data_IF_163845189108
#
_entry.id   IF_163845189108
#
_cell.length_a   1.000
_cell.length_b   1.000
_cell.length_c   1.000
_cell.angle_alpha   90.00
_cell.angle_beta   90.00
_cell.angle_gamma   90.00
#
_symmetry.space_group_name_H-M   'P 1'
#
loop_
_entity.id
_entity.type
_entity.pdbx_description
1 polymer ?
#
# COMPACT_ATOMS: atom_id res chain seq x y z
N UNK A 1 38.48 -5.28 -19.65
CA UNK A 1 36.91 -6.15 -19.90
C UNK A 1 36.01 -5.82 -18.67
N UNK A 2 35.82 -4.64 -18.64
CA UNK A 2 34.49 -3.80 -17.55
C UNK A 2 33.43 -4.51 -18.10
N UNK A 3 32.75 -5.45 -16.69
CA UNK A 3 31.57 -6.01 -16.93
C UNK A 3 30.58 -4.92 -17.84
N UNK A 4 29.77 -4.87 -18.60
CA UNK A 4 28.78 -4.29 -19.27
C UNK A 4 27.98 -4.27 -18.15
N UNK A 5 27.66 -2.87 -17.72
CA UNK A 5 26.44 -2.89 -16.81
C UNK A 5 24.93 -3.03 -17.41
N UNK A 6 24.41 -3.77 -16.41
CA UNK A 6 23.33 -4.01 -16.66
C UNK A 6 22.44 -3.00 -17.32
N UNK A 7 21.80 -2.51 -18.49
CA UNK A 7 21.00 -1.24 -18.91
C UNK A 7 20.01 -1.43 -17.97
N UNK A 8 19.75 -0.66 -17.02
CA UNK A 8 19.04 0.43 -16.25
C UNK A 8 17.48 0.15 -17.04
N UNK A 9 16.56 -0.29 -15.94
CA UNK A 9 15.26 -0.41 -16.78
C UNK A 9 14.65 1.28 -16.95
N UNK A 10 14.12 2.07 -17.79
CA UNK A 10 13.81 3.12 -18.13
C UNK A 10 13.10 3.32 -16.83
N UNK A 11 13.47 4.55 -15.97
CA UNK A 11 12.84 5.33 -14.99
C UNK A 11 11.45 5.45 -15.20
N UNK A 12 10.78 5.08 -14.15
CA UNK A 12 9.09 5.16 -15.11
C UNK A 12 8.96 6.73 -14.66
N UNK A 13 7.49 6.86 -15.77
CA UNK A 13 7.36 8.62 -16.11
C UNK A 13 6.78 9.32 -14.84
N UNK A 14 6.10 8.10 -13.97
CA UNK A 14 5.11 8.29 -13.00
C UNK A 14 5.47 7.66 -11.38
N UNK A 15 5.15 8.34 -10.14
CA UNK A 15 4.95 8.02 -9.03
C UNK A 15 3.42 7.94 -8.74
N UNK A 16 3.17 7.18 -8.32
CA UNK A 16 1.86 7.08 -7.74
C UNK A 16 1.50 6.26 -6.09
N UNK A 17 0.94 6.82 -5.11
CA UNK A 17 0.85 7.06 -3.71
C UNK A 17 -1.08 6.25 -3.97
N UNK A 18 -1.57 6.01 -2.88
CA UNK A 18 -3.04 5.11 -2.96
C UNK A 18 -2.91 5.21 -1.40
N UNK A 19 -4.26 5.89 -0.89
CA UNK A 19 -5.07 5.52 0.21
C UNK A 19 -6.43 4.78 -0.35
N UNK A 20 -6.67 3.64 -0.13
CA UNK A 20 -7.01 2.60 -0.44
C UNK A 20 -8.76 2.85 0.62
N UNK A 21 -9.72 2.79 -0.55
CA UNK A 21 -11.05 1.80 0.45
C UNK A 21 -11.26 0.81 -0.14
N UNK A 22 -11.67 -0.09 0.74
CA UNK A 22 -12.55 -1.41 0.06
C UNK A 22 -14.24 -1.42 -0.17
N UNK A 23 -14.58 -0.03 -0.15
CA UNK A 23 -15.88 0.56 -0.28
C UNK A 23 -16.04 1.42 -0.48
N UNK A 24 -15.70 1.98 -1.60
CA UNK A 24 -15.03 3.80 -1.92
C UNK A 24 -16.80 4.11 -2.10
N UNK A 25 -16.97 5.57 -1.70
CA UNK A 25 -18.29 6.34 -1.96
C UNK A 25 -17.81 7.76 -1.75
N UNK A 26 -18.89 8.64 -2.27
CA UNK A 26 -18.43 9.87 -2.13
C UNK A 26 -17.72 10.42 -0.81
N UNK A 27 -18.34 9.98 0.68
CA UNK A 27 -17.93 10.30 1.72
C UNK A 27 -16.59 9.80 1.58
N UNK A 28 -15.97 9.04 1.53
CA UNK A 28 -14.90 7.99 1.60
C UNK A 28 -14.37 7.39 0.25
N UNK A 29 -14.01 7.82 -0.09
CA UNK A 29 -13.29 7.86 -1.61
C UNK A 29 -12.25 6.84 -1.76
N UNK A 30 -11.39 6.19 -2.79
CA UNK A 30 -10.27 5.87 -2.35
C UNK A 30 -9.05 7.42 -2.92
N UNK A 31 -8.15 7.59 -2.67
CA UNK A 31 -7.39 8.52 -3.19
C UNK A 31 -6.53 8.77 -3.34
N UNK A 32 -6.09 8.59 -5.09
CA UNK A 32 -4.92 9.14 -5.57
C UNK A 32 -3.71 9.71 -5.79
N UNK A 33 -3.03 9.83 -5.34
CA UNK A 33 -2.00 11.03 -5.68
C UNK A 33 -1.27 10.19 -7.00
N UNK A 34 -0.75 11.56 -7.79
CA UNK A 34 0.54 11.23 -8.94
C UNK A 34 1.34 12.25 -8.80
N UNK A 35 2.38 11.95 -8.53
CA UNK A 35 3.53 12.62 -8.97
C UNK A 35 4.90 12.33 -9.67
N UNK A 36 6.38 13.17 -9.47
CA UNK A 36 6.94 12.75 -10.52
C UNK A 36 8.35 13.09 -9.57
N UNK A 37 9.52 11.80 -9.11
CA UNK A 37 10.62 12.23 -8.44
C UNK A 37 11.79 12.71 -9.65
N UNK A 38 12.07 14.41 -8.97
CA UNK A 38 13.98 14.58 -9.51
C UNK A 38 14.65 14.52 -8.54
N UNK A 39 15.91 13.59 -8.37
CA UNK A 39 16.50 13.38 -7.81
C UNK A 39 15.91 13.26 -6.09
N UNK A 40 15.99 13.93 -5.24
CA UNK A 40 15.80 13.50 -4.14
C UNK A 40 14.15 14.87 -3.51
N UNK A 41 13.84 14.55 -4.36
CA UNK A 41 12.60 15.63 -4.43
C UNK A 41 11.05 15.15 -5.37
N UNK A 42 10.01 14.84 -4.40
CA UNK A 42 9.00 14.38 -5.04
C UNK A 42 8.14 15.17 -5.48
N UNK A 43 7.51 15.85 -6.48
CA UNK A 43 6.56 17.13 -6.82
C UNK A 43 5.31 16.23 -6.99
N UNK A 44 4.32 16.50 -6.46
CA UNK A 44 3.14 16.00 -6.13
C UNK A 44 2.45 17.18 -7.84
N UNK A 45 1.51 16.13 -8.73
CA UNK A 45 1.20 16.66 -10.12
C UNK A 45 -0.62 17.02 -9.86
N UNK A 46 -1.11 15.50 -9.29
CA UNK A 46 -2.47 15.68 -8.98
C UNK A 46 -3.13 14.91 -8.08
N UNK A 47 -3.63 15.12 -7.33
CA UNK A 47 -4.65 14.19 -6.63
C UNK A 47 -6.30 13.66 -6.94
N UNK A 48 -6.63 12.42 -7.09
CA UNK A 48 -8.00 11.90 -7.77
C UNK A 48 -8.42 10.88 -6.72
N UNK A 49 -9.58 11.80 -6.69
CA UNK A 49 -10.87 10.87 -6.01
C UNK A 49 -11.56 10.04 -6.58
N UNK A 50 -11.91 9.00 -6.16
CA UNK A 50 -12.06 6.98 -6.91
C UNK A 50 -13.71 7.57 -5.99
N UNK A 51 -14.71 7.30 -6.51
CA UNK A 51 -15.72 7.05 -5.54
C UNK A 51 -16.30 5.40 -5.56
N UNK A 52 -15.61 4.85 -6.91
CA UNK A 52 -15.93 2.97 -7.23
C UNK A 52 -14.72 2.40 -7.33
N UNK A 53 -15.32 1.30 -6.88
CA UNK A 53 -13.62 0.39 -7.38
C UNK A 53 -13.76 -0.19 -8.82
N UNK A 54 -14.72 0.23 -9.53
CA UNK A 54 -14.55 0.04 -11.35
C UNK A 54 -13.42 1.48 -11.55
N UNK A 55 -13.98 2.77 -10.72
CA UNK A 55 -12.58 3.70 -10.99
C UNK A 55 -11.63 3.08 -10.67
N UNK A 56 -11.08 2.75 -9.86
CA UNK A 56 -9.92 2.02 -9.42
C UNK A 56 -9.19 0.69 -10.51
N UNK A 57 -10.06 -0.10 -10.66
CA UNK A 57 -9.80 -0.61 -11.94
C UNK A 57 -9.78 0.47 -13.11
N UNK A 58 -10.57 1.26 -13.33
CA UNK A 58 -9.79 2.62 -14.76
C UNK A 58 -8.52 2.85 -14.22
N UNK A 59 -8.05 3.92 -13.26
CA UNK A 59 -7.04 4.07 -12.81
C UNK A 59 -5.43 3.38 -13.29
N UNK A 60 -6.40 2.21 -12.75
CA UNK A 60 -4.85 0.44 -12.87
C UNK A 60 -4.67 0.04 -14.13
N UNK A 61 -5.98 0.30 -15.04
CA UNK A 61 -5.33 0.30 -16.60
C UNK A 61 -4.23 0.81 -17.12
N UNK A 62 -4.24 -0.35 -18.29
CA UNK A 62 -3.49 0.75 -19.77
C UNK A 62 -4.23 1.83 -20.55
N UNK A 63 -5.71 2.05 -20.36
CA UNK A 63 -6.39 2.94 -20.87
C UNK A 63 -6.36 4.48 -20.14
N UNK A 64 -5.63 4.44 -18.77
CA UNK A 64 -5.57 5.50 -17.97
C UNK A 64 -3.94 6.01 -18.14
N UNK A 65 -4.20 7.30 -18.89
CA UNK A 65 -3.13 7.60 -19.85
C UNK A 65 -1.97 8.17 -18.71
N UNK A 66 -2.34 7.94 -17.46
CA UNK A 66 -0.76 7.86 -16.84
C UNK A 66 -0.42 6.51 -16.30
N UNK A 67 -1.46 5.81 -16.41
CA UNK A 67 -1.02 4.22 -16.54
C UNK A 67 -0.27 3.75 -17.66
N UNK A 68 -0.35 3.94 -18.67
CA UNK A 68 -0.29 3.85 -20.20
C UNK A 68 1.65 4.19 -20.28
N UNK A 69 1.60 4.96 -19.19
CA UNK A 69 3.17 5.78 -19.26
C UNK A 69 4.09 5.05 -18.52
N UNK A 70 3.59 4.17 -17.33
CA UNK A 70 4.14 3.53 -16.34
C UNK A 70 4.57 4.21 -14.75
N UNK A 71 4.72 3.81 -13.94
CA UNK A 71 4.63 4.24 -12.91
C UNK A 71 5.07 3.12 -11.46
N UNK A 72 6.04 3.36 -10.37
CA UNK A 72 6.04 3.18 -9.28
C UNK A 72 4.88 3.71 -7.90
N UNK A 73 4.44 2.72 -7.72
CA UNK A 73 3.59 2.62 -6.59
C UNK A 73 3.35 2.35 -5.20
N UNK A 74 2.60 3.05 -3.92
CA UNK A 74 2.64 3.05 -2.83
C UNK A 74 1.33 2.82 -2.76
N UNK A 75 0.48 1.71 -2.10
CA UNK A 75 -0.83 1.38 -1.46
C UNK A 75 -0.92 0.76 -0.25
N UNK A 76 -1.93 1.94 0.35
CA UNK A 76 -2.21 1.61 1.90
C UNK A 76 -3.52 0.42 2.16
N UNK A 77 -2.52 -0.89 1.98
CA UNK A 77 -3.22 -2.08 2.62
C UNK A 77 -1.96 -3.55 2.12
N UNK A 78 -2.98 -4.44 2.96
CA UNK A 78 -2.28 -5.67 3.28
C UNK A 78 -2.06 -6.25 1.51
N UNK A 79 -0.87 -6.86 1.23
CA UNK A 79 -0.15 -6.91 0.04
C UNK A 79 -0.47 -8.70 0.58
N UNK A 80 -0.24 -9.34 1.77
CA UNK A 80 -0.32 -10.55 2.08
C UNK A 80 -1.33 -10.91 3.19
N UNK A 81 -1.11 -11.92 3.95
CA UNK A 81 -2.02 -12.47 4.94
C UNK A 81 -1.02 -13.22 5.74
N UNK A 82 -1.11 -12.95 7.14
CA UNK A 82 -0.54 -14.18 8.02
C UNK A 82 -0.29 -15.18 7.87
N UNK A 83 1.13 -16.06 7.99
CA UNK A 83 1.35 -17.29 7.48
C UNK A 83 0.57 -18.25 8.14
N UNK A 84 0.24 -18.20 9.10
CA UNK A 84 -0.95 -19.39 10.12
C UNK A 84 -2.02 -19.41 9.57
N UNK A 85 -2.61 -18.32 9.11
CA UNK A 85 -4.02 -18.06 8.84
C UNK A 85 -3.74 -19.48 6.80
N UNK A 86 -2.67 -18.82 6.34
CA UNK A 86 -2.59 -18.91 4.66
C UNK A 86 -2.60 -20.61 5.00
N UNK A 87 -1.73 -21.20 6.00
CA UNK A 87 -0.88 -22.56 5.74
C UNK A 87 -2.30 -23.30 6.09
N UNK A 88 -3.77 -22.84 7.06
CA UNK A 88 -4.80 -22.96 7.16
C UNK A 88 -5.81 -23.26 5.98
N UNK A 89 -5.67 -22.06 5.46
CA UNK A 89 -6.27 -22.44 3.81
C UNK A 89 -5.91 -23.80 2.98
N UNK A 90 -4.18 -23.78 3.26
CA UNK A 90 -3.96 -24.21 2.28
C UNK A 90 -4.03 -25.79 2.61
N UNK A 91 -4.38 -26.15 4.02
CA UNK A 91 -4.39 -27.18 4.23
C UNK A 91 -5.83 -27.91 3.84
N UNK A 92 -6.98 -26.95 4.56
CA UNK A 92 -8.23 -27.17 3.81
C UNK A 92 -8.57 -27.56 2.43
N UNK A 93 -7.95 -26.81 1.15
CA UNK A 93 -8.05 -26.61 0.31
C UNK A 93 -7.31 -28.04 -0.57
N UNK A 94 -6.35 -27.91 0.53
CA UNK A 94 -5.56 -29.73 -0.05
C UNK A 94 -4.94 -29.57 -1.19
N UNK A 95 -4.01 -28.38 -0.95
CA UNK A 95 -3.22 -27.39 -2.42
C UNK A 95 -2.52 -26.72 -1.98
N UNK A 96 -1.10 -26.71 -1.97
CA UNK A 96 -0.44 -25.43 -1.91
C UNK A 96 -0.81 -24.14 -2.45
N UNK A 97 -0.66 -23.02 -1.63
CA UNK A 97 -0.98 -21.49 -2.00
C UNK A 97 0.50 -20.91 -1.59
N UNK A 98 1.47 -20.81 -2.93
CA UNK A 98 2.96 -20.65 -2.66
C UNK A 98 3.14 -19.62 -3.07
N UNK A 99 2.52 -18.15 -3.04
CA UNK A 99 2.56 -17.25 -3.70
C UNK A 99 0.93 -16.35 -3.67
N UNK A 100 1.62 -15.20 -4.02
CA UNK A 100 0.29 -14.07 -3.45
C UNK A 100 -0.72 -14.17 -5.05
N UNK A 101 -0.31 -14.90 -5.93
CA UNK A 101 -1.38 -14.76 -7.09
C UNK A 101 -2.67 -16.64 -6.74
N UNK A 102 -1.70 -17.29 -6.30
CA UNK A 102 -2.49 -18.50 -6.18
C UNK A 102 -3.32 -18.27 -4.76
N UNK A 103 -2.79 -17.46 -3.90
CA UNK A 103 -3.93 -17.34 -2.60
C UNK A 103 -4.95 -16.38 -2.92
N UNK A 104 -4.75 -15.22 -3.50
CA UNK A 104 -5.73 -14.16 -3.51
C UNK A 104 -6.76 -15.04 -4.51
N UNK A 105 -6.05 -15.67 -5.53
CA UNK A 105 -7.17 -16.83 -6.22
C UNK A 105 -7.74 -17.10 -5.97
N UNK A 106 -7.25 -18.35 -4.92
CA UNK A 106 -8.32 -18.74 -3.97
C UNK A 106 -9.42 -18.47 -3.23
N UNK A 107 -8.70 -17.27 -2.49
CA UNK A 107 -9.80 -16.32 -1.55
C UNK A 107 -11.16 -16.13 -2.70
N UNK A 108 -10.49 -15.62 -3.65
CA UNK A 108 -11.64 -14.98 -4.49
C UNK A 108 -12.58 -15.74 -5.25
N UNK A 109 -11.82 -17.56 -5.45
CA UNK A 109 -13.15 -18.30 -5.59
C UNK A 109 -13.74 -19.03 -4.64
N UNK A 110 -13.33 -18.92 -3.55
CA UNK A 110 -14.20 -19.11 -2.22
C UNK A 110 -15.27 -18.02 -1.76
N UNK A 111 -14.82 -17.34 -2.14
CA UNK A 111 -15.69 -16.09 -1.38
C UNK A 111 -16.14 -15.00 -2.28
N UNK A 112 -17.38 -14.76 -2.61
CA UNK A 112 -18.31 -14.13 -3.77
C UNK A 112 -17.89 -12.46 -3.40
N UNK A 113 -17.36 -12.58 -2.20
CA UNK A 113 -17.62 -10.64 -1.62
C UNK A 113 -16.84 -10.80 0.05
N UNK A 114 -16.54 -9.46 -0.05
CA UNK A 114 -16.04 -8.99 1.22
C UNK A 114 -16.65 -9.70 2.84
N UNK A 115 -17.89 -9.84 2.75
CA UNK A 115 -18.67 -10.88 3.99
C UNK A 115 -18.74 -12.37 3.97
N UNK A 116 -18.10 -12.90 2.53
CA UNK A 116 -17.83 -14.16 2.35
C UNK A 116 -16.27 -14.51 2.71
N UNK A 117 -15.96 -13.45 2.70
CA UNK A 117 -14.53 -13.07 3.06
C UNK A 117 -14.35 -13.20 4.61
N UNK A 118 -14.52 -12.26 5.51
CA UNK A 118 -15.00 -11.76 6.57
C UNK A 118 -15.45 -12.86 7.38
N UNK A 119 -16.53 -13.84 6.79
CA UNK A 119 -17.35 -14.94 7.52
C UNK A 119 -16.42 -16.42 7.57
N UNK A 120 -15.25 -16.56 6.54
CA UNK A 120 -14.48 -17.39 6.47
C UNK A 120 -13.20 -17.14 6.99
N UNK A 121 -12.52 -16.05 7.93
CA UNK A 121 -11.82 -15.26 8.97
C UNK A 121 -12.68 -15.49 9.89
N UNK A 122 -13.93 -15.38 10.37
CA UNK A 122 -14.45 -15.57 11.92
C UNK A 122 -14.77 -16.97 12.22
N UNK A 123 -15.30 -18.20 10.96
CA UNK A 123 -15.02 -19.11 11.48
C UNK A 123 -14.04 -20.18 11.41
N UNK A 124 -12.82 -19.41 10.78
CA UNK A 124 -11.41 -19.84 11.34
C UNK A 124 -11.15 -19.42 12.60
N UNK A 125 -11.17 -18.34 13.04
CA UNK A 125 -11.09 -18.01 14.24
C UNK A 125 -12.11 -18.41 15.06
N UNK A 126 -13.08 -18.98 14.76
CA UNK A 126 -14.19 -20.02 15.95
C UNK A 126 -13.04 -21.43 16.22
N UNK A 127 -12.67 -21.75 14.88
CA UNK A 127 -11.69 -23.34 15.00
C UNK A 127 -10.94 -23.65 15.85
N UNK A 128 -10.61 -22.19 16.71
CA UNK A 128 -9.46 -22.30 17.67
C UNK A 128 -10.19 -23.01 18.95
N UNK A 129 -9.56 -24.40 19.75
CA UNK A 129 -9.56 -24.85 20.80
C UNK A 129 -9.58 -23.80 22.16
N UNK A 130 -10.62 -24.10 23.07
CA UNK A 130 -10.39 -23.13 24.45
C UNK A 130 -8.92 -23.17 24.59
N UNK A 131 -8.55 -21.74 25.14
CA UNK A 131 -6.92 -21.52 25.37
C UNK A 131 -6.06 -21.12 24.63
N UNK A 132 -6.37 -22.12 23.21
CA UNK A 132 -5.34 -21.69 21.68
C UNK A 132 -5.52 -20.22 21.30
N UNK A 133 -6.59 -19.61 21.62
CA UNK A 133 -6.82 -18.63 20.44
C UNK A 133 -6.25 -17.37 20.89
N UNK A 134 -5.24 -16.69 20.22
CA UNK A 134 -4.50 -15.73 20.37
C UNK A 134 -5.16 -14.58 21.10
N UNK A 135 -4.44 -13.80 21.85
CA UNK A 135 -5.11 -12.25 22.70
C UNK A 135 -5.72 -11.24 21.64
N UNK A 136 -4.40 -11.08 20.20
CA UNK A 136 -4.63 -10.36 19.03
C UNK A 136 -4.58 -11.26 17.81
N UNK A 137 -5.43 -10.50 16.89
CA UNK A 137 -4.99 -11.88 15.58
C UNK A 137 -4.01 -11.31 15.14
N UNK A 138 -3.29 -12.83 14.60
CA UNK A 138 -2.01 -13.04 14.24
C UNK A 138 -2.06 -11.67 12.86
N UNK A 139 -0.25 -11.39 13.20
CA UNK A 139 0.19 -10.64 12.47
C UNK A 139 1.18 -10.84 11.48
N UNK A 140 1.60 -10.31 10.48
CA UNK A 140 2.69 -10.59 9.29
C UNK A 140 3.83 -10.66 10.27
N UNK A 141 4.71 -11.18 9.59
CA UNK A 141 6.17 -10.57 10.32
C UNK A 141 6.71 -8.97 9.70
N UNK A 142 6.38 -8.91 8.78
CA UNK A 142 6.11 -7.17 8.08
C UNK A 142 5.53 -6.06 9.40
N UNK A 143 4.66 -6.61 9.83
CA UNK A 143 3.59 -5.70 9.99
C UNK A 143 4.18 -5.04 11.80
N UNK A 144 5.45 -6.18 12.11
CA UNK A 144 5.79 -5.80 13.42
C UNK A 144 7.04 -5.44 13.59
N UNK A 145 7.56 -4.82 12.11
CA UNK A 145 9.09 -4.99 11.90
C UNK A 145 9.51 -3.21 11.93
N UNK A 146 8.91 -2.50 12.55
CA UNK A 146 8.93 -1.07 12.26
C UNK A 146 8.93 -1.04 14.10
N UNK A 147 9.87 -0.41 14.42
CA UNK A 147 10.16 0.07 16.15
C UNK A 147 9.25 1.08 16.40
N UNK A 148 8.21 0.76 17.61
CA UNK A 148 7.38 1.85 17.93
C UNK A 148 6.15 1.90 17.25
N UNK A 149 5.65 1.28 16.48
CA UNK A 149 4.54 1.20 15.40
C UNK A 149 4.46 0.02 14.76
N UNK A 150 2.78 -0.30 14.60
CA UNK A 150 3.06 -1.72 13.77
C UNK A 150 1.18 -1.34 12.82
N UNK A 151 1.32 -1.73 12.07
CA UNK A 151 0.33 -2.06 11.02
C UNK A 151 -0.91 -3.22 11.56
N UNK A 152 -2.15 -2.77 11.13
CA UNK A 152 -3.10 -3.76 11.61
C UNK A 152 -2.93 -4.91 10.80
N UNK A 153 -3.00 -6.02 11.71
CA UNK A 153 -3.18 -7.58 11.04
C UNK A 153 -4.23 -7.54 10.03
N UNK A 154 -3.81 -7.93 8.60
CA UNK A 154 -4.40 -8.22 7.61
C UNK A 154 -5.83 -9.00 7.95
N UNK A 155 -5.74 -9.73 8.95
CA UNK A 155 -7.63 -10.33 8.89
C UNK A 155 -8.64 -9.32 10.02
N UNK A 156 -7.65 -8.94 9.92
CA UNK A 156 -9.11 -7.55 10.71
C UNK A 156 -9.53 -7.10 9.63
N UNK A 157 -11.47 -7.37 9.80
CA UNK A 157 -12.73 -7.38 8.79
C UNK A 157 -13.31 -6.14 9.69
N UNK A 158 -13.27 -5.94 10.67
CA UNK A 158 -14.47 -4.96 11.31
C UNK A 158 -13.68 -3.70 11.94
N UNK A 159 -14.19 -2.48 11.80
CA UNK A 159 -13.80 -1.29 12.34
C UNK A 159 -12.77 -0.51 11.21
N UNK A 160 -11.47 -0.98 11.17
CA UNK A 160 -10.60 -0.87 10.20
C UNK A 160 -10.50 -2.05 9.42
N UNK A 161 -11.37 -2.13 8.22
CA UNK A 161 -11.13 -3.37 7.80
C UNK A 161 -10.13 -3.72 6.89
N UNK A 162 -8.76 -3.81 6.48
CA UNK A 162 -7.62 -3.97 6.23
C UNK A 162 -7.55 -5.46 5.45
N UNK A 163 -8.36 -6.25 6.01
CA UNK A 163 -8.33 -7.35 5.63
C UNK A 163 -9.39 -7.70 3.94
N UNK A 164 -10.87 -6.85 4.57
CA UNK A 164 -11.41 -6.45 3.27
C UNK A 164 -10.51 -5.58 2.19
N UNK A 165 -9.82 -4.51 2.66
CA UNK A 165 -9.14 -3.45 1.62
C UNK A 165 -7.88 -4.85 1.00
N UNK A 166 -7.44 -5.87 1.35
CA UNK A 166 -6.47 -7.17 0.88
C UNK A 166 -7.59 -7.54 -0.21
N UNK A 167 -8.67 -8.36 0.54
CA UNK A 167 -9.59 -8.63 -0.72
C UNK A 167 -10.30 -7.86 -1.42
N UNK A 168 -10.40 -6.65 -1.83
CA UNK A 168 -10.66 -5.79 -2.78
C UNK A 168 -9.57 -5.20 -3.89
N UNK A 169 -8.52 -4.67 -2.80
CA UNK A 169 -7.10 -4.12 -3.64
C UNK A 169 -6.38 -4.98 -4.30
N UNK A 170 -5.82 -5.82 -3.67
CA UNK A 170 -4.82 -6.64 -3.82
C UNK A 170 -5.19 -7.76 -5.20
N UNK A 171 -6.54 -8.17 -5.20
CA UNK A 171 -7.39 -8.96 -6.35
C UNK A 171 -6.92 -8.00 -7.44
N UNK A 172 -7.50 -6.64 -7.30
CA UNK A 172 -7.85 -6.27 -8.41
C UNK A 172 -6.30 -5.62 -9.04
N UNK A 173 -4.92 -5.79 -8.31
CA UNK A 173 -3.49 -5.29 -8.65
C UNK A 173 -3.05 -6.87 -9.48
N UNK A 174 -3.30 -7.63 -9.17
CA UNK A 174 -2.90 -9.04 -9.40
C UNK A 174 -4.17 -8.81 -10.91
N UNK A 175 -5.25 -9.43 -10.87
CA UNK A 175 -5.67 -8.99 -12.48
C UNK A 175 -5.00 -8.03 -13.18
N UNK A 176 -4.62 -7.10 -12.89
CA UNK A 176 -4.65 -5.84 -13.70
C UNK A 176 -3.22 -5.98 -14.60
N UNK A 177 -2.50 -7.41 -13.73
CA UNK A 177 -1.29 -7.42 -14.55
C UNK A 177 -0.14 -6.79 -13.60
N UNK A 178 -0.34 -6.14 -12.71
CA UNK A 178 0.55 -5.15 -11.88
C UNK A 178 1.77 -6.19 -11.33
N UNK A 179 2.60 -5.59 -11.46
CA UNK A 179 4.27 -5.82 -10.92
C UNK A 179 4.00 -5.81 -9.56
N UNK A 180 3.97 -7.29 -8.39
CA UNK A 180 4.20 -7.05 -6.93
C UNK A 180 5.25 -7.40 -6.40
N UNK A 181 6.39 -6.69 -6.18
CA UNK A 181 8.06 -7.22 -6.17
C UNK A 181 8.20 -8.10 -4.97
N UNK A 182 8.71 -9.49 -5.47
CA UNK A 182 8.55 -9.98 -4.41
C UNK A 182 7.73 -11.28 -4.15
N UNK A 183 6.54 -10.89 -4.57
CA UNK A 183 5.09 -11.26 -4.05
C UNK A 183 4.49 -13.08 -5.42
N UNK A 184 4.84 -11.89 -6.71
CA UNK A 184 4.64 -13.41 -7.51
C UNK A 184 5.96 -14.13 -7.90
N UNK A 185 5.35 -15.29 -8.31
CA UNK A 185 6.58 -16.61 -8.76
C UNK A 185 6.87 -15.54 -10.39
N UNK A 186 8.05 -15.81 -10.68
CA UNK A 186 8.37 -14.90 -12.01
C UNK A 186 8.07 -15.81 -13.18
N UNK A 187 7.36 -15.12 -13.71
CA UNK A 187 6.47 -15.75 -15.13
C UNK A 187 7.19 -15.51 -16.19
N UNK A 188 8.29 -16.06 -16.48
CA UNK A 188 9.24 -15.34 -17.33
C UNK A 188 8.59 -15.32 -18.79
N UNK A 189 9.42 -13.86 -19.62
CA UNK A 189 8.71 -13.61 -20.65
C UNK A 189 7.69 -14.10 -21.71
N UNK A 190 6.68 -13.62 -21.35
CA UNK A 190 5.98 -14.44 -23.18
C UNK A 190 5.84 -13.35 -24.14
N UNK A 191 6.49 -13.24 -24.32
CA UNK A 191 6.21 -13.42 -26.39
C UNK A 191 6.05 -11.73 -27.19
N UNK A 192 5.61 -10.99 -26.09
CA UNK A 192 5.44 -9.76 -26.51
C UNK A 192 6.10 -8.44 -26.16
N UNK A 193 6.38 -7.83 -26.36
CA UNK A 193 7.00 -6.02 -25.78
C UNK A 193 6.56 -6.32 -24.62
N UNK A 194 7.03 -6.04 -23.60
CA UNK A 194 7.17 -5.77 -22.16
C UNK A 194 5.86 -4.64 -21.92
N UNK A 195 4.87 -4.48 -21.15
CA UNK A 195 4.17 -3.33 -21.03
C UNK A 195 4.86 -2.40 -20.49
N UNK A 196 4.57 -0.60 -20.41
CA UNK A 196 5.45 0.19 -19.61
C UNK A 196 5.54 -0.51 -18.43
N UNK A 197 6.45 -0.20 -17.16
CA UNK A 197 7.24 -0.65 -16.11
C UNK A 197 5.69 -0.44 -15.16
N UNK A 198 4.69 -0.90 -14.41
CA UNK A 198 3.56 -0.76 -13.63
C UNK A 198 4.28 -1.66 -12.10
N UNK A 199 4.64 -1.54 -10.95
CA UNK A 199 5.37 -2.14 -9.67
C UNK A 199 4.76 -1.62 -8.70
N UNK A 200 3.74 -1.94 -8.20
CA UNK A 200 3.02 -2.16 -6.98
C UNK A 200 3.64 -2.61 -5.35
N UNK A 201 3.81 -1.82 -4.86
CA UNK A 201 4.54 -2.15 -3.14
C UNK A 201 3.26 -1.43 -2.10
N UNK A 202 3.24 -2.60 -0.96
CA UNK A 202 2.57 -2.38 -0.10
C UNK A 202 3.02 -1.08 0.46
N UNK A 203 2.44 -0.19 0.97
CA UNK A 203 2.72 1.39 1.42
C UNK A 203 2.08 1.36 2.77
N UNK A 204 2.77 1.99 3.78
CA UNK A 204 1.77 2.30 5.23
C UNK A 204 2.10 3.61 5.51
N UNK A 205 1.19 4.51 5.83
CA UNK A 205 1.63 5.99 5.71
C UNK A 205 1.52 6.09 7.35
N UNK A 206 1.29 5.41 8.21
CA UNK A 206 0.99 5.34 9.57
C UNK A 206 3.06 5.48 9.90
N UNK A 207 3.78 4.65 8.98
CA UNK A 207 4.68 4.25 9.96
C UNK A 207 4.93 5.96 9.44
N UNK A 208 5.42 6.80 8.09
CA UNK A 208 5.95 8.19 8.22
C UNK A 208 5.46 9.23 8.94
N UNK A 209 4.05 8.71 9.22
CA UNK A 209 3.56 9.71 10.29
C UNK A 209 4.05 9.98 11.67
N UNK A 210 4.29 8.64 12.47
CA UNK A 210 4.69 8.48 13.70
C UNK A 210 6.58 8.38 13.53
N UNK A 211 6.93 9.01 12.49
CA UNK A 211 8.36 9.61 12.60
C UNK A 211 7.76 10.98 12.81
N UNK A 212 6.67 11.46 12.58
CA UNK A 212 7.10 12.80 12.82
C UNK A 212 6.19 13.30 14.01
N UNK A 213 5.07 12.78 13.78
CA UNK A 213 4.20 12.96 14.99
C UNK A 213 4.17 12.16 16.58
N UNK A 214 5.06 10.91 16.33
CA UNK A 214 5.19 10.21 17.06
C UNK A 214 3.87 9.17 17.74
N UNK A 215 3.34 9.66 18.37
CA UNK A 215 1.98 8.73 18.54
C UNK A 215 0.45 9.57 18.69
N UNK A 216 1.16 10.83 18.21
CA UNK A 216 -0.12 11.73 17.71
C UNK A 216 -0.84 11.29 16.10
N UNK A 217 -2.18 11.47 16.85
CA UNK A 217 -3.05 11.52 15.14
C UNK A 217 -3.21 12.91 14.78
N UNK A 218 -3.28 12.89 12.98
CA UNK A 218 -3.65 13.61 12.55
C UNK A 218 -4.96 13.68 11.83
N UNK A 219 -5.52 12.52 12.25
CA UNK A 219 -7.07 12.12 11.38
C UNK A 219 -7.80 13.00 12.33
N UNK A 220 -8.95 13.37 11.93
CA UNK A 220 -9.60 13.61 12.87
C UNK A 220 -11.71 12.87 12.49
N UNK A 221 -11.75 12.44 13.75
CA UNK A 221 -13.80 12.01 13.55
C UNK A 221 -14.14 12.92 14.51
N UNK A 222 -13.47 13.83 15.11
CA UNK A 222 -13.68 15.16 16.27
C UNK A 222 -15.25 15.76 15.86
N UNK A 223 -16.21 15.41 16.90
CA UNK A 223 -17.19 16.75 16.83
C UNK A 223 -16.79 17.87 17.80
N UNK A 224 -15.58 18.23 18.65
CA UNK A 224 -15.58 18.76 19.04
C UNK A 224 -14.46 19.90 18.23
N UNK A 225 -14.75 21.00 19.01
CA UNK A 225 -13.14 22.38 18.00
C UNK A 225 -12.29 22.37 17.92
N UNK A 226 -12.09 22.05 19.70
CA UNK A 226 -10.55 21.92 20.07
C UNK A 226 -9.84 20.59 19.49
N UNK A 227 -10.31 19.61 19.20
CA UNK A 227 -9.61 18.35 18.70
C UNK A 227 -9.51 18.92 17.30
N UNK A 228 -10.49 19.14 16.34
CA UNK A 228 -10.92 19.68 15.24
C UNK A 228 -8.89 20.72 14.93
N UNK A 229 -9.09 21.58 15.57
CA UNK A 229 -7.91 22.32 15.45
C UNK A 229 -6.36 21.69 16.15
N UNK A 230 -6.35 21.30 17.04
CA UNK A 230 -4.92 20.33 17.46
C UNK A 230 -4.54 19.13 15.91
N UNK A 231 -5.68 18.69 15.51
CA UNK A 231 -5.67 17.90 14.01
C UNK A 231 -5.14 18.47 12.69
N UNK A 232 -5.17 19.47 13.11
CA UNK A 232 -4.97 20.87 11.97
C UNK A 232 -3.77 21.14 12.22
N UNK A 233 -2.80 21.25 13.47
CA UNK A 233 -1.67 21.63 13.24
C UNK A 233 -0.87 20.85 13.29
N UNK A 234 -1.06 19.28 13.89
CA UNK A 234 -0.69 17.78 13.25
C UNK A 234 -0.53 17.59 11.79
N UNK A 235 -1.50 18.03 11.57
CA UNK A 235 -1.10 17.69 9.18
C UNK A 235 -0.43 18.83 9.04
N UNK A 236 -0.71 19.74 9.25
CA UNK A 236 0.57 20.88 9.32
C UNK A 236 1.77 20.56 9.56
N UNK A 237 2.26 20.57 10.55
CA UNK A 237 3.46 19.89 11.00
C UNK A 237 4.11 18.80 10.36
N UNK A 238 3.29 17.72 10.02
CA UNK A 238 3.72 16.91 9.23
C UNK A 238 3.37 17.32 7.91
N UNK A 239 2.69 18.00 6.99
CA UNK A 239 3.07 18.65 5.67
C UNK A 239 4.50 19.71 5.99
N UNK A 240 4.66 20.44 6.63
CA UNK A 240 5.87 21.31 6.69
C UNK A 240 7.07 20.35 6.94
N UNK A 241 7.13 19.29 7.75
CA UNK A 241 8.39 18.38 7.95
C UNK A 241 8.51 17.27 6.68
N UNK A 242 7.60 16.95 5.76
CA UNK A 242 7.55 16.58 4.48
C UNK A 242 8.07 17.22 3.22
N UNK A 243 8.13 18.36 3.21
CA UNK A 243 8.28 19.71 2.99
C UNK A 243 9.85 19.86 3.00
N UNK A 244 10.22 20.02 3.61
CA UNK A 244 11.88 19.81 4.45
C UNK A 244 12.19 18.63 4.32
N UNK A 245 11.61 17.48 4.22
CA UNK A 245 12.28 16.18 4.09
C UNK A 245 12.99 15.90 5.14
N UNK A 246 12.50 16.21 6.22
CA UNK A 246 12.64 15.37 7.96
C UNK A 246 12.22 14.23 7.93
N UNK A 247 12.69 12.66 6.96
CA UNK A 247 12.33 11.66 7.22
C UNK A 247 13.16 10.45 7.10
N UNK A 248 13.52 9.53 7.38
CA UNK A 248 14.78 8.84 7.13
C UNK A 248 14.81 8.55 5.48
N UNK A 249 13.70 8.47 4.65
CA UNK A 249 13.44 8.02 3.32
C UNK A 249 14.50 9.21 2.61
N UNK A 250 14.60 10.41 3.11
CA UNK A 250 16.06 11.63 2.36
C UNK A 250 15.24 12.26 1.48
N UNK A 251 13.68 12.24 0.83
CA UNK A 251 13.23 12.80 0.29
C UNK A 251 12.63 14.00 0.72
N UNK A 252 11.73 15.11 -0.53
CA UNK A 252 11.54 15.85 -0.15
C UNK A 252 9.96 15.89 -0.80
N UNK A 253 8.76 16.74 -0.50
CA UNK A 253 7.69 16.72 -1.12
C UNK A 253 7.87 18.31 -1.51
N UNK A 254 7.82 18.20 -2.60
CA UNK A 254 7.07 19.64 -3.66
C UNK A 254 5.96 19.81 -3.87
N UNK A 255 5.03 21.15 -3.39
CA UNK A 255 3.85 21.47 -3.24
C UNK A 255 3.80 22.93 -4.06
N UNK A 256 2.86 23.18 -4.27
CA UNK A 256 2.09 24.04 -5.28
C UNK A 256 1.32 24.53 -3.55
N UNK A 257 0.63 26.09 -3.39
CA UNK A 257 0.47 26.45 -2.08
C UNK A 257 -0.94 25.92 -1.85
N UNK A 258 -2.24 25.67 -3.15
CA UNK A 258 -3.40 25.61 -2.92
C UNK A 258 -2.84 23.99 -3.47
N UNK A 259 -2.21 23.13 -3.30
CA UNK A 259 -2.07 21.75 -3.02
C UNK A 259 -1.61 21.65 -1.43
N UNK A 260 -0.92 22.35 -1.06
CA UNK A 260 -0.69 22.34 0.59
C UNK A 260 -1.90 22.79 1.24
N UNK A 261 -2.70 23.87 0.98
CA UNK A 261 -4.35 24.26 1.20
C UNK A 261 -4.88 22.59 1.05
N UNK A 262 -5.21 21.94 0.41
CA UNK A 262 -5.85 21.00 -0.07
C UNK A 262 -5.70 19.81 1.02
N UNK A 263 -4.48 19.59 1.52
CA UNK A 263 -3.57 18.23 2.11
C UNK A 263 -4.50 19.09 3.67
N UNK A 264 -4.13 20.22 3.86
CA UNK A 264 -4.41 20.66 5.03
C UNK A 264 -5.63 20.70 5.72
N UNK A 265 -6.49 20.95 4.79
CA UNK A 265 -8.03 21.01 5.06
C UNK A 265 -8.50 19.60 4.85
N UNK A 266 -7.93 18.52 4.35
CA UNK A 266 -8.59 17.48 4.65
C UNK A 266 -8.57 16.48 6.39
N UNK A 267 -9.39 16.47 7.01
CA UNK A 267 -9.63 16.20 8.37
C UNK A 267 -9.72 14.64 8.27
N UNK A 268 -10.11 13.78 7.59
CA UNK A 268 -10.06 12.37 7.01
C UNK A 268 -8.32 11.89 7.10
N UNK A 269 -7.54 12.96 6.54
CA UNK A 269 -6.48 12.50 6.37
C UNK A 269 -6.12 11.82 5.21
N UNK A 270 -7.01 11.12 4.47
CA UNK A 270 -6.74 10.63 2.93
C UNK A 270 -5.99 11.23 2.32
N UNK A 271 -5.62 12.41 2.41
CA UNK A 271 -5.05 13.07 1.08
C UNK A 271 -3.63 13.19 0.76
N UNK A 272 -3.59 12.84 2.88
CA UNK A 272 -2.12 13.09 3.31
C UNK A 272 -1.74 11.79 3.23
N UNK A 273 -2.54 10.95 3.71
CA UNK A 273 -1.78 9.33 3.36
C UNK A 273 -1.44 9.01 1.89
N UNK A 274 -2.56 9.23 0.85
CA UNK A 274 -1.99 9.05 -0.15
C UNK A 274 -0.59 10.05 -0.37
N UNK A 275 -0.27 10.67 0.00
CA UNK A 275 1.09 11.75 -0.34
C UNK A 275 1.74 10.94 0.56
N UNK A 276 1.83 10.27 1.54
CA UNK A 276 3.22 9.49 2.47
C UNK A 276 3.43 8.34 1.73
N UNK A 277 2.19 7.74 0.99
CA UNK A 277 2.62 6.54 -0.25
C UNK A 277 2.90 6.95 -1.42
N UNK A 278 2.60 7.91 -1.78
CA UNK A 278 3.62 8.51 -2.77
C UNK A 278 5.05 8.93 -2.54
N UNK A 279 5.45 9.32 -1.67
CA UNK A 279 6.57 9.66 -0.88
C UNK A 279 7.40 7.73 -0.64
N UNK A 280 6.67 7.11 -0.35
CA UNK A 280 7.22 5.61 0.00
C UNK A 280 7.46 5.00 -1.71
N UNK A 281 6.94 5.22 -2.45
CA UNK A 281 6.98 4.69 -3.81
C UNK A 281 8.25 5.53 -4.31
N UNK A 282 8.38 6.72 -4.44
CA UNK A 282 9.29 7.63 -4.60
C UNK A 282 10.96 7.18 -4.06
N UNK A 283 10.66 6.45 -2.97
CA UNK A 283 11.95 6.01 -1.69
C UNK A 283 12.40 4.68 -3.02
N UNK A 284 11.54 3.95 -2.96
CA UNK A 284 11.82 2.67 -3.84
C UNK A 284 12.11 3.17 -5.53
N UNK A 285 11.82 4.14 -6.17
CA UNK A 285 12.18 4.67 -7.08
C UNK A 285 13.52 5.08 -7.18
N UNK A 286 14.02 5.64 -5.99
CA UNK A 286 15.24 6.32 -5.83
C UNK A 286 16.48 4.93 -5.43
N UNK A 287 16.01 3.83 -4.87
CA UNK A 287 16.60 2.83 -4.94
C UNK A 287 16.59 2.62 -5.74
N UNK A 288 15.68 1.91 -6.63
CA UNK A 288 15.86 1.13 -7.94
C UNK A 288 17.02 2.33 -9.13
N UNK A 289 16.71 3.55 -9.25
CA UNK A 289 17.76 4.23 -9.86
C UNK A 289 19.32 3.98 -9.09
N UNK A 290 19.11 3.74 -7.93
CA UNK A 290 20.52 3.79 -7.18
C UNK A 290 21.55 2.00 -7.67
N UNK A 291 20.81 1.42 -8.19
CA UNK A 291 20.87 -0.03 -8.79
C UNK A 291 20.71 -0.90 -7.81
N UNK A 292 19.95 -0.78 -6.93
CA UNK A 292 18.96 -1.67 -6.30
C UNK A 292 17.56 -1.88 -6.84
N UNK A 293 18.11 -3.09 -7.46
CA UNK A 293 17.12 -4.36 -7.98
C UNK A 293 15.60 -4.85 -7.17
N UNK A 294 16.24 -4.67 -5.55
CA UNK A 294 15.47 -5.04 -5.08
C UNK A 294 14.27 -4.04 -4.41
N UNK A 295 14.67 -3.17 -4.92
CA UNK A 295 13.96 -1.64 -3.95
C UNK A 295 13.76 -1.61 -2.68
N UNK A 296 14.67 -1.80 -1.88
CA UNK A 296 14.56 -2.39 -0.49
C UNK A 296 14.01 -3.60 0.24
N UNK A 297 13.65 -4.49 -0.52
CA UNK A 297 12.76 -5.94 -0.54
C UNK A 297 13.61 -6.53 0.34
N UNK A 298 13.42 -7.04 1.56
CA UNK A 298 14.19 -8.06 2.70
C UNK A 298 14.36 -9.37 1.52
N UNK A 299 15.89 -9.69 2.26
CA UNK A 299 16.34 -11.42 1.56
C UNK A 299 15.32 -12.27 2.29
N UNK A 300 14.84 -12.23 3.25
CA UNK A 300 14.16 -13.14 3.40
C UNK A 300 12.62 -13.03 3.62
N UNK A 301 12.23 -12.15 2.96
CA UNK A 301 10.83 -11.79 2.49
C UNK A 301 9.81 -12.92 2.12
N UNK A 302 8.85 -13.52 2.81
CA UNK A 302 7.69 -14.37 2.63
C UNK A 302 6.93 -14.31 1.33
N UNK A 303 6.81 -14.59 0.42
CA UNK A 303 5.86 -14.33 -0.76
C UNK A 303 4.51 -14.59 -0.45
N UNK A 304 3.79 -14.90 0.39
CA UNK A 304 2.41 -14.40 1.09
C UNK A 304 1.92 -13.89 1.99
N UNK A 305 3.20 -13.30 2.69
CA UNK A 305 3.16 -12.55 3.93
C UNK A 305 3.37 -10.64 3.20
N UNK A 306 4.41 -11.23 2.34
CA UNK A 306 4.88 -9.73 1.74
C UNK A 306 5.62 -8.96 3.13
N UNK A 307 6.03 -7.41 2.61
CA UNK A 307 6.91 -6.81 3.06
C UNK A 307 6.10 -5.47 2.77
N UNK A 308 6.34 -4.57 3.76
CA UNK A 308 5.92 -3.08 3.90
C UNK A 308 7.17 -1.90 3.40
N UNK A 309 6.90 -1.27 2.46
CA UNK A 309 8.09 -0.45 1.60
C UNK A 309 8.70 0.53 2.71
N UNK A 310 9.67 0.33 2.73
CA UNK A 310 10.56 1.32 3.66
C UNK A 310 10.40 1.06 5.54
N UNK A 311 9.53 -0.25 5.83
CA UNK A 311 9.76 -0.62 7.11
C UNK A 311 11.34 -0.77 7.40
#
# INVERSE_FOLDING_TARGET
MAPEGAAGQPAPAWLLGVDFSCAPSARKPIVAAWGRRHGAVVKLEALESITTLHGFEALLSLEHPRSAQGWVGGFDFPFGLPRVFVDALSADAGLPLPDTRALIGHVRARCPDRQAFQLLVDAWGQGWGLGTRPATLPHRRCDTAMAGVSSTSPLQTRYVPVGKMYFEGLWRLVQAGIELPGLLADEGPKGAEPPPMRAAFEAYPGLLAHEILGRQSYKSDAREQIDAARRLVQRLSLIDALEQGRTRLGLRLKLTPGQRDHLASDPQGDRVDAVLCLLQAGWADARRAEGDARAGQPLDMDPVEGWILSA
#
